data_IF_154071917697
#
_entry.id   IF_154071917697
#
_cell.length_a   1.000
_cell.length_b   1.000
_cell.length_c   1.000
_cell.angle_alpha   90.00
_cell.angle_beta   90.00
_cell.angle_gamma   90.00
#
_symmetry.space_group_name_H-M   'P 1'
#
loop_
_entity.id
_entity.type
_entity.pdbx_description
1 polymer ?
#
# COMPACT_ATOMS: atom_id res chain seq x y z
N UNK A 1 18.22 -17.71 -46.33
CA UNK A 1 18.65 -18.37 -45.11
C UNK A 1 17.63 -18.14 -43.64
N UNK A 2 17.40 -19.05 -43.31
CA UNK A 2 16.90 -18.88 -42.50
C UNK A 2 17.53 -18.69 -40.73
N UNK A 3 17.13 -18.26 -39.53
CA UNK A 3 17.03 -19.05 -38.27
C UNK A 3 15.39 -17.99 -37.64
N UNK A 4 14.54 -18.37 -37.20
CA UNK A 4 13.59 -17.67 -36.71
C UNK A 4 13.82 -18.24 -35.27
N UNK A 5 14.12 -17.58 -34.13
CA UNK A 5 13.49 -17.55 -32.81
C UNK A 5 12.14 -17.20 -32.38
N UNK A 6 11.30 -17.83 -31.98
CA UNK A 6 10.23 -17.56 -31.68
C UNK A 6 10.29 -17.08 -29.59
N UNK A 7 9.69 -16.06 -29.40
CA UNK A 7 9.18 -16.38 -28.29
C UNK A 7 7.62 -15.52 -28.18
N UNK A 8 7.12 -16.62 -28.18
CA UNK A 8 5.86 -16.56 -28.29
C UNK A 8 4.73 -16.92 -26.98
N UNK A 9 4.30 -16.08 -26.39
CA UNK A 9 3.22 -15.98 -25.82
C UNK A 9 3.50 -16.32 -24.22
N UNK A 10 3.53 -15.36 -23.26
CA UNK A 10 3.16 -15.54 -21.59
C UNK A 10 3.03 -14.52 -20.89
N UNK A 11 1.80 -13.73 -21.43
CA UNK A 11 1.08 -12.62 -21.17
C UNK A 11 -0.59 -12.27 -21.41
N UNK A 12 -1.00 -13.52 -21.23
CA UNK A 12 -2.53 -13.55 -21.66
C UNK A 12 -2.85 -15.48 -20.48
N UNK A 13 -2.59 -15.22 -19.15
CA UNK A 13 -3.54 -15.87 -19.12
C UNK A 13 -3.31 -16.22 -17.34
N UNK A 14 -3.51 -14.92 -16.42
CA UNK A 14 -3.67 -14.57 -14.87
C UNK A 14 -5.36 -13.66 -14.85
N UNK A 15 -6.08 -13.16 -16.38
CA UNK A 15 -7.24 -12.40 -15.95
C UNK A 15 -8.19 -13.28 -15.94
N UNK A 16 -8.19 -15.06 -16.13
CA UNK A 16 -9.35 -15.89 -16.23
C UNK A 16 -9.08 -17.02 -15.47
N UNK A 17 -8.70 -16.78 -13.99
CA UNK A 17 -8.76 -17.33 -12.59
C UNK A 17 -9.86 -16.73 -11.92
N UNK A 18 -10.31 -15.26 -11.99
CA UNK A 18 -10.96 -14.60 -11.19
C UNK A 18 -12.58 -14.67 -11.39
N UNK A 19 -12.77 -15.52 -12.58
CA UNK A 19 -14.00 -16.46 -12.37
C UNK A 19 -14.35 -17.76 -12.17
N UNK A 20 -14.94 -17.75 -11.10
CA UNK A 20 -15.58 -19.10 -10.54
C UNK A 20 -14.70 -19.24 -9.22
N UNK A 21 -14.88 -18.26 -8.20
CA UNK A 21 -15.43 -18.88 -7.36
C UNK A 21 -16.96 -18.82 -6.73
N UNK A 22 -17.55 -19.47 -6.69
CA UNK A 22 -18.92 -19.04 -6.45
C UNK A 22 -19.67 -18.66 -5.12
N UNK A 23 -18.68 -17.86 -4.33
CA UNK A 23 -19.15 -17.12 -2.85
C UNK A 23 -19.37 -15.22 -3.49
N UNK A 24 -18.77 -15.19 -4.95
CA UNK A 24 -19.41 -13.47 -5.28
C UNK A 24 -20.69 -13.30 -5.24
N UNK A 25 -22.09 -14.02 -4.54
CA UNK A 25 -23.11 -13.75 -4.74
C UNK A 25 -24.19 -13.96 -3.25
N UNK A 26 -23.58 -13.35 -2.45
CA UNK A 26 -24.16 -12.23 -1.38
C UNK A 26 -24.89 -11.44 -1.50
N UNK A 27 -24.93 -10.47 -2.32
CA UNK A 27 -25.94 -9.09 -2.43
C UNK A 27 -26.25 -9.29 -4.04
N UNK A 28 -27.64 -9.73 -3.72
CA UNK A 28 -28.86 -9.03 -4.37
C UNK A 28 -29.96 -9.63 -3.81
N UNK A 29 -30.74 -8.98 -3.26
CA UNK A 29 -31.95 -9.52 -2.59
C UNK A 29 -32.32 -10.37 -1.03
N UNK A 30 -31.76 -9.56 -0.22
CA UNK A 30 -31.78 -10.08 1.37
C UNK A 30 -32.18 -8.79 2.17
N UNK A 31 -33.03 -8.74 2.69
CA UNK A 31 -33.03 -7.37 3.84
C UNK A 31 -32.05 -6.84 4.44
N UNK A 32 -31.69 -5.63 4.92
CA UNK A 32 -30.58 -5.67 5.39
C UNK A 32 -30.56 -5.91 6.73
N UNK A 33 -31.85 -6.04 7.36
CA UNK A 33 -31.63 -6.20 8.84
C UNK A 33 -31.92 -7.74 9.28
N UNK A 34 -32.07 -8.66 8.20
CA UNK A 34 -31.52 -9.62 8.46
C UNK A 34 -30.62 -10.40 9.28
N UNK A 35 -30.69 -11.19 10.07
CA UNK A 35 -29.31 -11.66 11.12
C UNK A 35 -28.22 -12.45 9.87
N UNK A 36 -27.26 -12.83 10.32
CA UNK A 36 -26.34 -13.97 9.85
C UNK A 36 -25.76 -14.26 10.90
N UNK A 37 -24.49 -15.45 10.52
CA UNK A 37 -23.92 -15.92 11.84
C UNK A 37 -22.77 -15.21 11.68
N UNK A 38 -21.98 -15.25 12.71
CA UNK A 38 -20.33 -14.73 12.89
C UNK A 38 -19.58 -15.22 12.00
N UNK A 39 -19.99 -17.24 11.65
CA UNK A 39 -18.90 -17.59 10.55
C UNK A 39 -19.33 -17.01 9.18
N UNK A 40 -20.46 -16.91 8.97
CA UNK A 40 -20.75 -16.19 7.68
C UNK A 40 -20.21 -15.01 7.38
N UNK A 41 -20.31 -13.73 8.34
CA UNK A 41 -19.65 -12.95 8.26
C UNK A 41 -17.73 -12.92 8.54
N UNK A 42 -17.53 -13.74 9.41
CA UNK A 42 -15.40 -13.59 9.75
C UNK A 42 -15.18 -13.94 8.01
N UNK A 43 -15.96 -15.23 7.58
CA UNK A 43 -15.75 -15.87 5.53
C UNK A 43 -15.88 -14.87 4.81
N UNK A 44 -17.11 -14.02 4.35
CA UNK A 44 -17.30 -12.98 3.80
C UNK A 44 -16.06 -11.86 3.95
N UNK A 45 -15.66 -11.00 5.12
CA UNK A 45 -14.71 -10.24 5.55
C UNK A 45 -13.28 -10.87 5.03
N UNK A 46 -13.19 -11.76 5.13
CA UNK A 46 -11.78 -12.63 5.01
C UNK A 46 -11.63 -12.58 3.70
N UNK A 47 -12.61 -13.07 2.74
CA UNK A 47 -12.60 -12.93 1.58
C UNK A 47 -12.32 -11.96 0.83
N UNK A 48 -13.23 -11.08 1.01
CA UNK A 48 -12.58 -9.87 0.67
C UNK A 48 -11.38 -8.80 0.76
N UNK A 49 -10.98 -8.93 1.65
CA UNK A 49 -9.70 -8.72 2.84
C UNK A 49 -8.56 -9.02 1.79
N UNK A 50 -8.84 -10.72 1.40
CA UNK A 50 -7.28 -11.82 0.93
C UNK A 50 -7.03 -11.02 -0.52
N UNK A 51 -8.30 -10.33 -1.58
CA UNK A 51 -8.40 -9.78 -3.22
C UNK A 51 -7.50 -8.84 -3.29
N UNK A 52 -7.10 -7.61 -1.51
CA UNK A 52 -5.98 -6.83 -1.90
C UNK A 52 -4.55 -7.69 -1.11
N UNK A 53 -4.59 -9.00 -0.83
CA UNK A 53 -3.56 -9.39 -0.57
C UNK A 53 -3.36 -8.57 1.27
N UNK A 54 -4.68 -8.75 1.96
CA UNK A 54 -4.31 -8.25 3.52
C UNK A 54 -4.86 -9.78 4.13
N UNK A 55 -4.22 -10.27 4.76
CA UNK A 55 -4.27 -11.28 5.60
C UNK A 55 -5.18 -10.99 7.14
N UNK A 56 -6.13 -11.64 7.31
CA UNK A 56 -7.09 -11.11 7.88
C UNK A 56 -7.15 -12.27 9.02
N UNK A 57 -7.36 -12.34 9.91
CA UNK A 57 -7.58 -13.56 11.20
C UNK A 57 -8.25 -12.86 12.36
N UNK A 58 -9.20 -13.90 12.72
CA UNK A 58 -9.85 -13.23 14.45
C UNK A 58 -9.33 -14.05 15.02
N UNK A 59 -8.60 -13.28 16.28
CA UNK A 59 -8.07 -13.61 17.44
C UNK A 59 -9.29 -13.77 18.48
N UNK A 60 -9.18 -15.04 18.56
CA UNK A 60 -9.61 -15.69 20.19
C UNK A 60 -11.14 -16.21 19.81
N UNK A 61 -11.61 -16.00 20.46
CA UNK A 61 -13.52 -16.54 20.53
C UNK A 61 -14.03 -16.01 18.99
N UNK A 62 -14.73 -16.78 18.28
CA UNK A 62 -15.31 -16.43 16.83
C UNK A 62 -16.46 -15.97 16.89
N UNK A 63 -17.28 -16.24 18.60
CA UNK A 63 -18.60 -16.07 18.51
C UNK A 63 -18.76 -14.29 18.63
N UNK A 64 -19.36 -13.43 17.97
CA UNK A 64 -19.74 -12.25 18.19
C UNK A 64 -21.10 -12.25 19.55
N UNK A 65 -20.55 -11.00 20.18
CA UNK A 65 -21.56 -11.14 21.27
C UNK A 65 -22.72 -10.06 20.80
N UNK A 66 -22.69 -9.12 19.77
CA UNK A 66 -23.33 -8.83 18.74
C UNK A 66 -24.57 -8.79 17.63
N UNK A 67 -26.06 -9.35 17.52
CA UNK A 67 -26.41 -9.53 16.53
C UNK A 67 -25.61 -9.69 14.77
N UNK A 68 -25.25 -9.56 14.48
CA UNK A 68 -24.76 -9.41 13.02
C UNK A 68 -26.02 -9.47 11.58
N UNK A 69 -26.15 -8.65 11.14
CA UNK A 69 -26.83 -8.08 9.98
C UNK A 69 -26.16 -8.24 8.71
N UNK A 70 -26.76 -8.59 7.66
CA UNK A 70 -26.53 -8.00 6.08
C UNK A 70 -26.25 -6.63 6.09
N UNK A 71 -26.95 -5.69 6.76
CA UNK A 71 -26.14 -4.30 6.28
C UNK A 71 -24.94 -4.09 6.76
N UNK A 72 -24.43 -4.53 7.88
CA UNK A 72 -23.30 -4.65 9.01
C UNK A 72 -22.40 -5.10 8.30
N UNK A 73 -22.36 -6.33 7.38
CA UNK A 73 -21.49 -7.16 6.34
C UNK A 73 -21.42 -6.08 4.97
N UNK A 74 -22.31 -5.53 4.78
CA UNK A 74 -22.25 -4.85 3.31
C UNK A 74 -21.49 -3.18 3.72
N UNK A 75 -21.66 -2.99 4.53
CA UNK A 75 -20.86 -1.92 5.20
C UNK A 75 -19.19 -1.90 5.25
N UNK A 76 -19.12 -3.14 5.94
CA UNK A 76 -17.69 -3.30 6.24
C UNK A 76 -17.08 -3.38 5.00
N UNK A 77 -17.53 -4.48 4.20
CA UNK A 77 -17.24 -4.72 2.49
C UNK A 77 -16.96 -3.52 1.83
N UNK A 78 -17.47 -2.45 1.57
CA UNK A 78 -17.34 -1.30 0.97
C UNK A 78 -16.55 -0.33 1.77
N UNK A 79 -16.24 -0.77 3.03
CA UNK A 79 -15.27 -0.13 3.83
C UNK A 79 -13.70 -0.53 3.39
N UNK A 80 -13.78 -1.63 3.17
CA UNK A 80 -12.80 -2.84 3.06
C UNK A 80 -12.01 -1.90 1.41
N UNK A 81 -13.12 -2.21 0.46
CA UNK A 81 -13.08 -1.63 -1.28
C UNK A 81 -12.72 0.11 -1.13
N UNK A 82 -12.83 0.32 -0.18
CA UNK A 82 -12.01 1.94 -0.31
C UNK A 82 -11.57 2.30 0.39
N UNK A 83 -10.99 1.52 1.40
CA UNK A 83 -9.63 1.45 2.11
C UNK A 83 -8.66 1.49 0.65
N UNK A 84 -8.91 0.14 0.18
CA UNK A 84 -7.99 -0.32 -1.00
C UNK A 84 -7.83 0.30 -2.27
N UNK A 85 -8.87 0.97 -2.68
CA UNK A 85 -8.46 1.70 -3.83
C UNK A 85 -7.49 2.96 -3.60
N UNK A 86 -8.05 3.26 -2.49
CA UNK A 86 -6.98 4.33 -1.99
C UNK A 86 -5.05 4.16 -1.87
N UNK A 87 -4.96 2.43 -1.53
CA UNK A 87 -4.37 2.14 -1.53
C UNK A 87 -3.26 1.51 -2.64
N UNK A 88 -4.45 1.59 -3.64
CA UNK A 88 -3.58 1.18 -5.11
C UNK A 88 -3.57 2.09 -5.93
N UNK A 89 -4.53 3.63 -5.46
CA UNK A 89 -3.79 4.59 -6.21
C UNK A 89 -2.83 5.21 -5.80
N UNK A 90 -1.92 4.77 -5.05
CA UNK A 90 -0.72 5.35 -4.61
C UNK A 90 0.48 4.52 -3.89
N UNK A 91 0.67 3.44 -5.62
CA UNK A 91 2.06 2.28 -5.43
C UNK A 91 2.64 3.21 -5.98
N UNK A 92 2.87 3.84 -7.02
CA UNK A 92 4.10 5.31 -7.25
C UNK A 92 3.51 6.33 -7.27
N UNK A 93 4.54 6.88 -6.44
CA UNK A 93 4.86 9.11 -6.33
C UNK A 93 5.46 9.24 -7.20
N UNK A 94 5.60 10.49 -7.83
CA UNK A 94 6.18 11.47 -8.65
C UNK A 94 6.01 12.75 -7.92
N UNK A 95 7.25 13.14 -6.96
CA UNK A 95 6.53 14.48 -6.02
C UNK A 95 7.96 15.72 -6.97
N UNK A 96 6.81 16.26 -7.26
CA UNK A 96 7.51 17.36 -8.17
C UNK A 96 8.42 17.43 -9.28
N UNK A 97 7.58 18.53 -10.14
CA UNK A 97 8.34 18.78 -11.76
C UNK A 97 8.43 19.74 -11.84
N UNK A 98 9.04 21.11 -11.14
CA UNK A 98 9.40 21.89 -11.17
C UNK A 98 10.59 22.02 -12.42
N UNK A 99 10.39 22.45 -13.68
CA UNK A 99 11.61 22.36 -14.59
C UNK A 99 12.33 23.78 -14.63
N UNK A 100 13.80 23.50 -14.00
CA UNK A 100 14.19 24.84 -14.56
C UNK A 100 15.53 24.62 -15.10
N UNK A 101 16.02 25.16 -16.60
CA UNK A 101 16.75 24.97 -17.37
C UNK A 101 18.88 25.11 -17.35
N UNK A 102 19.07 24.06 -17.30
CA UNK A 102 20.62 24.16 -17.45
C UNK A 102 20.98 25.46 -17.59
N UNK A 103 21.81 25.53 -16.40
CA UNK A 103 22.92 26.39 -16.28
C UNK A 103 24.35 25.80 -16.38
N UNK A 104 25.54 26.70 -16.87
CA UNK A 104 26.78 26.21 -17.15
C UNK A 104 27.40 26.25 -15.66
N UNK A 105 28.23 25.07 -14.94
CA UNK A 105 28.39 25.63 -13.51
C UNK A 105 30.06 25.54 -13.79
N UNK A 106 30.45 25.75 -13.24
CA UNK A 106 32.21 25.70 -12.98
C UNK A 106 32.78 24.87 -12.11
N UNK A 107 31.95 24.60 -10.98
CA UNK A 107 32.68 23.76 -10.13
C UNK A 107 31.16 23.49 -8.96
N UNK A 108 31.24 22.05 -8.43
CA UNK A 108 30.52 21.47 -7.74
C UNK A 108 30.17 22.31 -6.49
N UNK A 109 29.32 22.55 -6.19
CA UNK A 109 28.83 23.11 -4.44
C UNK A 109 27.90 22.02 -3.72
N UNK A 110 28.37 21.06 -3.12
CA UNK A 110 27.76 20.04 -2.48
C UNK A 110 26.76 20.30 -1.23
N UNK A 111 25.36 20.09 -1.41
CA UNK A 111 24.85 20.82 -0.15
C UNK A 111 23.97 19.15 -0.01
N UNK A 112 23.33 18.97 1.59
CA UNK A 112 22.48 18.11 2.53
C UNK A 112 21.11 18.41 1.67
N UNK A 113 20.26 17.80 1.29
CA UNK A 113 19.23 17.58 1.10
C UNK A 113 18.16 15.97 1.18
N UNK A 114 17.22 16.40 2.13
CA UNK A 114 16.44 15.54 3.08
C UNK A 114 15.02 14.95 2.16
N UNK A 115 15.05 13.64 1.55
CA UNK A 115 13.94 13.66 0.85
C UNK A 115 12.56 12.66 1.50
N UNK A 116 11.24 13.15 2.18
CA UNK A 116 11.03 12.79 3.02
C UNK A 116 9.22 12.54 2.16
N UNK A 117 8.52 11.44 2.65
CA UNK A 117 7.38 11.00 2.12
C UNK A 117 6.73 9.98 3.11
N UNK A 118 5.27 10.30 3.45
CA UNK A 118 4.58 9.37 4.58
C UNK A 118 3.60 8.68 3.44
N UNK A 119 3.51 7.54 4.06
CA UNK A 119 2.18 6.80 3.40
C UNK A 119 1.19 6.18 4.23
N UNK A 120 0.46 5.96 3.80
CA UNK A 120 -0.52 5.13 4.92
C UNK A 120 -0.89 4.03 4.36
N UNK A 121 -0.38 2.89 5.30
CA UNK A 121 -1.01 1.68 5.64
C UNK A 121 -2.55 1.80 6.19
N UNK A 122 -3.50 1.13 5.53
CA UNK A 122 -5.21 1.14 6.35
C UNK A 122 -5.84 -0.18 6.41
N UNK A 123 -5.82 -1.14 7.36
CA UNK A 123 -7.01 -2.41 7.61
C UNK A 123 -8.38 -1.90 7.59
N UNK A 124 -8.83 -1.18 8.15
CA UNK A 124 -10.05 -0.06 8.12
C UNK A 124 -9.87 1.30 8.64
N UNK A 125 -10.73 1.98 7.51
CA UNK A 125 -10.62 3.31 8.23
C UNK A 125 -11.04 3.68 9.38
N UNK A 126 -10.03 4.39 10.03
CA UNK A 126 -10.50 5.33 11.73
C UNK A 126 -10.25 4.47 12.53
N UNK A 127 -10.14 2.64 12.23
CA UNK A 127 -10.02 1.82 13.36
C UNK A 127 -8.43 1.21 13.59
N UNK A 128 -7.71 1.24 12.06
CA UNK A 128 -6.90 0.63 12.02
C UNK A 128 -5.82 0.91 11.00
N UNK A 129 -4.83 1.88 10.96
CA UNK A 129 -4.10 2.30 10.38
C UNK A 129 -3.17 3.17 10.95
N UNK A 130 -1.80 2.84 9.85
CA UNK A 130 -0.46 3.92 10.45
C UNK A 130 0.04 3.98 9.07
N UNK A 131 0.72 4.99 9.49
CA UNK A 131 1.57 6.54 8.49
C UNK A 131 2.88 5.84 9.00
N UNK A 132 3.44 5.71 7.38
CA UNK A 132 4.74 4.88 7.56
C UNK A 132 5.36 5.87 6.42
N UNK A 133 6.70 6.75 8.05
CA UNK A 133 7.30 7.89 7.01
C UNK A 133 8.71 7.39 6.37
N UNK A 134 9.39 7.37 5.38
CA UNK A 134 10.60 7.01 4.99
C UNK A 134 11.38 8.47 4.39
N UNK A 135 12.39 8.30 4.93
CA UNK A 135 13.88 9.46 4.15
C UNK A 135 14.59 9.07 3.96
N UNK A 136 15.11 10.12 2.53
CA UNK A 136 16.43 9.86 2.07
C UNK A 136 17.25 10.84 1.99
N UNK A 137 18.71 10.53 2.74
CA UNK A 137 19.27 11.76 2.50
C UNK A 137 20.22 11.77 1.53
N UNK A 138 20.44 12.69 0.90
CA UNK A 138 21.74 12.77 -0.22
C UNK A 138 22.08 14.30 -0.28
N UNK A 139 23.33 13.79 -0.92
CA UNK A 139 24.18 15.19 -1.10
C UNK A 139 23.62 15.50 -2.49
N UNK A 140 23.18 16.84 -3.32
CA UNK A 140 22.98 17.24 -4.64
C UNK A 140 24.06 18.70 -4.72
N UNK A 141 23.96 18.56 -6.26
CA UNK A 141 24.89 20.04 -6.37
C UNK A 141 24.28 21.01 -6.25
N UNK A 142 23.97 22.30 -5.45
CA UNK A 142 23.26 23.54 -5.49
C UNK A 142 23.58 24.14 -6.94
N UNK A 143 24.43 24.00 -7.64
CA UNK A 143 24.23 24.88 -8.43
C UNK A 143 23.60 24.17 -10.22
N UNK A 144 24.01 23.05 -10.34
CA UNK A 144 23.11 22.01 -11.26
C UNK A 144 21.89 21.80 -11.04
N UNK A 145 21.14 21.64 -9.46
CA UNK A 145 20.60 20.03 -8.99
C UNK A 145 20.68 19.28 -8.97
N UNK A 146 21.91 18.53 -9.39
CA UNK A 146 22.06 17.26 -10.12
C UNK A 146 22.53 16.27 -8.39
N UNK A 147 22.06 14.91 -8.33
CA UNK A 147 22.60 14.17 -7.32
C UNK A 147 23.73 14.11 -7.35
N UNK A 148 24.42 13.84 -6.23
CA UNK A 148 25.73 13.23 -6.25
C UNK A 148 25.95 12.03 -5.81
N UNK A 149 25.69 12.27 -4.31
CA UNK A 149 25.20 10.72 -4.14
C UNK A 149 24.05 10.45 -3.07
N UNK A 150 23.44 9.00 -2.58
CA UNK A 150 22.65 8.96 -1.40
C UNK A 150 23.23 8.63 -0.80
N UNK A 151 23.11 9.04 0.83
CA UNK A 151 23.76 8.85 2.06
C UNK A 151 23.40 7.63 2.69
N UNK A 152 22.14 7.72 3.22
CA UNK A 152 20.91 7.30 3.67
C UNK A 152 19.63 6.81 3.79
N UNK A 153 18.79 6.14 4.11
CA UNK A 153 17.97 5.76 3.44
C UNK A 153 17.10 5.18 5.08
N UNK A 154 16.14 5.52 5.19
CA UNK A 154 15.63 4.58 6.71
C UNK A 154 13.94 5.03 6.98
N UNK A 155 13.18 4.05 7.02
CA UNK A 155 11.96 4.87 7.56
C UNK A 155 11.49 3.87 8.79
N UNK A 156 10.40 4.60 9.73
CA UNK A 156 9.71 4.92 10.81
C UNK A 156 8.21 4.92 10.93
N UNK A 157 7.43 4.45 11.64
CA UNK A 157 6.03 5.09 11.82
C UNK A 157 6.39 6.38 12.60
N UNK A 158 5.40 7.19 12.17
CA UNK A 158 5.23 8.31 12.65
C UNK A 158 4.16 9.00 13.26
N UNK A 159 2.51 8.09 12.85
CA UNK A 159 1.52 7.87 13.52
C UNK A 159 0.69 6.93 13.36
N UNK A 160 0.12 5.72 14.81
CA UNK A 160 -0.60 4.72 13.98
C UNK A 160 -1.86 4.37 15.40
N UNK A 161 -2.64 4.10 14.88
CA UNK A 161 -3.59 3.60 15.35
C UNK A 161 -3.98 1.70 15.46
N UNK A 162 -3.72 1.38 16.64
CA UNK A 162 -4.08 -0.17 16.83
C UNK A 162 -3.09 -1.17 16.26
N UNK A 163 -1.77 -0.26 15.62
CA UNK A 163 -0.91 -1.20 14.96
C UNK A 163 -0.20 -1.61 15.97
N UNK A 164 0.51 -3.09 15.98
CA UNK A 164 0.96 -3.86 16.41
C UNK A 164 2.64 -3.63 16.20
N UNK A 165 2.43 -3.63 14.96
CA UNK A 165 4.29 -3.92 14.50
C UNK A 165 4.42 -3.45 13.06
N UNK A 166 5.09 -2.28 12.97
CA UNK A 166 5.91 -2.20 11.37
C UNK A 166 6.92 -3.03 11.23
N UNK A 167 7.00 -3.90 10.17
CA UNK A 167 8.25 -4.44 9.56
C UNK A 167 8.73 -4.43 7.90
N UNK A 168 9.55 -3.24 8.21
CA UNK A 168 10.22 -2.95 6.89
C UNK A 168 11.30 -4.11 6.49
N UNK A 169 10.75 -5.19 5.38
CA UNK A 169 11.43 -5.91 4.47
C UNK A 169 12.49 -5.24 3.81
N UNK A 170 12.05 -4.54 3.00
CA UNK A 170 13.58 -3.68 1.67
C UNK A 170 13.01 -2.18 1.69
N UNK A 171 14.22 -1.43 1.67
CA UNK A 171 13.80 0.29 1.37
C UNK A 171 15.20 0.79 0.42
N UNK A 172 15.09 0.18 -0.92
CA UNK A 172 16.14 0.92 -1.71
C UNK A 172 15.80 1.73 -2.07
N UNK A 173 17.56 2.45 -2.75
CA UNK A 173 17.41 3.75 -3.18
C UNK A 173 18.26 3.73 -4.41
N UNK A 174 17.78 4.30 -5.38
CA UNK A 174 18.75 4.87 -6.51
C UNK A 174 18.85 5.85 -7.53
N UNK A 175 19.46 6.36 -8.19
CA UNK A 175 19.51 7.36 -9.11
C UNK A 175 18.85 6.67 -10.22
N UNK A 176 17.29 7.81 -10.68
CA UNK A 176 16.81 7.52 -11.96
C UNK A 176 16.99 8.63 -13.23
N UNK A 177 16.56 8.47 -14.37
CA UNK A 177 15.93 9.44 -15.01
C UNK A 177 14.69 9.38 -15.63
N UNK A 178 13.68 10.23 -15.42
CA UNK A 178 12.84 10.20 -16.61
C UNK A 178 12.40 11.63 -17.12
N UNK A 179 11.74 11.71 -18.35
CA UNK A 179 11.43 12.54 -19.10
C UNK A 179 12.89 13.81 -19.09
N UNK A 180 13.97 12.77 -18.96
CA UNK A 180 15.46 14.47 -19.63
C UNK A 180 15.45 14.76 -17.89
N UNK A 181 15.11 14.98 -16.79
CA UNK A 181 15.14 15.23 -15.45
C UNK A 181 15.74 14.14 -14.71
N UNK A 182 16.76 14.59 -13.49
CA UNK A 182 17.10 13.07 -12.84
C UNK A 182 16.04 13.37 -11.57
N UNK A 183 16.22 11.79 -11.27
CA UNK A 183 15.27 11.66 -9.57
C UNK A 183 15.64 10.89 -8.86
N UNK A 184 15.43 10.88 -7.51
CA UNK A 184 15.77 10.00 -6.30
C UNK A 184 14.80 9.20 -6.47
N UNK A 185 15.10 7.76 -6.43
CA UNK A 185 14.32 6.81 -6.51
C UNK A 185 14.24 6.22 -5.31
N UNK A 186 12.97 5.92 -4.82
CA UNK A 186 13.25 5.12 -3.03
C UNK A 186 11.89 3.98 -3.42
N UNK A 187 11.92 2.60 -3.40
CA UNK A 187 11.27 1.41 -3.26
C UNK A 187 11.90 1.17 -1.55
N UNK A 188 10.14 1.14 -0.81
CA UNK A 188 9.65 1.01 0.51
C UNK A 188 8.93 -0.43 0.39
N UNK A 189 9.07 -1.90 0.90
CA UNK A 189 8.32 -2.53 0.88
C UNK A 189 8.16 -3.47 2.40
N UNK A 190 7.23 -3.46 2.61
CA UNK A 190 7.22 -4.24 4.13
C UNK A 190 5.27 -4.43 4.51
N UNK A 191 5.51 -5.03 5.79
CA UNK A 191 3.86 -5.13 6.35
C UNK A 191 3.97 -4.98 7.99
N UNK A 192 2.80 -4.17 7.89
CA UNK A 192 2.07 -3.49 9.11
C UNK A 192 1.06 -4.20 9.59
N UNK A 193 0.98 -5.00 10.82
CA UNK A 193 0.14 -5.66 11.47
C UNK A 193 -0.41 -4.98 12.68
N UNK A 194 -1.73 -5.03 12.23
CA UNK A 194 -2.85 -4.31 13.06
C UNK A 194 -3.31 -5.32 13.88
N UNK A 195 -3.81 -5.03 15.07
CA UNK A 195 -4.43 -5.81 16.30
C UNK A 195 -6.14 -4.73 16.99
N UNK A 196 -7.09 -5.02 16.55
CA UNK A 196 -7.96 -4.44 17.81
C UNK A 196 -9.04 -4.83 17.82
N UNK A 197 -10.27 -4.51 18.30
CA UNK A 197 -10.91 -5.12 18.62
C UNK A 197 -12.31 -4.57 17.56
N UNK A 198 -13.22 -4.79 16.69
CA UNK A 198 -14.21 -4.19 16.03
C UNK A 198 -15.14 -3.67 17.28
N UNK A 199 -15.74 -2.30 16.86
CA UNK A 199 -16.49 -1.56 18.10
C UNK A 199 -18.41 -1.94 17.68
N UNK A 200 -18.10 -2.74 16.60
CA UNK A 200 -20.29 -3.17 16.51
C UNK A 200 -20.00 -4.77 16.56
N UNK A 201 -18.80 -5.34 16.45
CA UNK A 201 -19.10 -7.29 16.46
C UNK A 201 -18.46 -7.74 17.83
N UNK A 202 -17.46 -6.48 18.14
CA UNK A 202 -16.66 -7.40 19.27
C UNK A 202 -15.56 -8.03 19.54
N UNK A 203 -15.53 -8.57 18.54
CA UNK A 203 -14.56 -9.63 17.55
C UNK A 203 -13.01 -8.95 17.49
N UNK A 204 -12.08 -9.51 18.29
CA UNK A 204 -11.09 -9.30 17.58
C UNK A 204 -10.63 -9.56 16.90
N UNK A 205 -9.67 -8.92 15.61
CA UNK A 205 -9.15 -9.45 14.72
C UNK A 205 -7.60 -8.56 14.69
N UNK A 206 -6.64 -9.67 13.76
CA UNK A 206 -5.61 -9.40 13.42
C UNK A 206 -5.15 -9.18 11.96
N UNK A 207 -5.11 -8.23 11.40
CA UNK A 207 -5.08 -7.96 9.95
C UNK A 207 -3.01 -7.15 9.87
N UNK A 208 -2.34 -8.08 8.08
CA UNK A 208 -1.48 -7.65 8.45
C UNK A 208 -1.50 -7.08 6.67
N UNK A 209 -1.40 -5.74 6.39
CA UNK A 209 -1.57 -4.74 5.53
C UNK A 209 -0.06 -4.84 4.86
N UNK A 210 -0.08 -5.91 3.68
CA UNK A 210 1.47 -5.42 2.90
C UNK A 210 1.76 -4.11 2.45
N UNK A 211 2.93 -3.44 2.16
CA UNK A 211 3.39 -1.79 2.10
C UNK A 211 4.14 -2.37 0.74
N UNK A 212 4.05 -1.71 -0.50
CA UNK A 212 4.71 -1.92 -1.52
C UNK A 212 4.64 -0.15 -2.52
N UNK A 213 5.86 0.49 -2.44
CA UNK A 213 5.79 1.78 -2.57
C UNK A 213 7.30 2.53 -3.25
N UNK A 214 6.67 2.52 -4.65
CA UNK A 214 7.89 3.22 -4.93
C UNK A 214 7.53 5.17 -4.95
N UNK A 215 8.82 6.18 -5.33
CA UNK A 215 8.69 7.47 -4.89
C UNK A 215 10.10 7.85 -5.81
N UNK A 216 9.19 8.95 -6.23
CA UNK A 216 10.33 9.31 -7.21
C UNK A 216 10.56 11.24 -7.02
N UNK A 217 11.37 11.25 -6.41
CA UNK A 217 11.87 12.92 -5.93
C UNK A 217 12.47 13.27 -6.85
N UNK A 218 12.32 14.99 -7.66
CA UNK A 218 13.22 15.37 -8.52
C UNK A 218 13.76 15.89 -7.42
N UNK A 219 15.32 15.79 -8.17
CA UNK A 219 16.51 16.65 -7.75
C UNK A 219 16.82 17.92 -7.23
N UNK A 220 16.02 18.98 -7.83
CA UNK A 220 15.47 20.33 -8.12
C UNK A 220 15.04 20.81 -6.82
#
# INVERSE_FOLDING_TARGET
MMKRIRITALFTLIVSCLLFNPHAAFAENRDEQTYISTSDYIDAVTNEYKRFGIEFEVVGDQESEAKLTVGDLNREIEQIREASRQAALATVDIVDLDQNQNQQVFRAMPYSKEYTKTIRATSVPALAYADITYVVQATVNAQTGTLISINNAYSYVSYAVNLESWQQTKLDTSRTYLYGNEFVKAHIVGFANFRYTHPSTGLTVSATVPVDHITLWATE
#
